data_IF_459455464953
#
_entry.id   IF_459455464953
#
_cell.length_a   1.000
_cell.length_b   1.000
_cell.length_c   1.000
_cell.angle_alpha   90.00
_cell.angle_beta   90.00
_cell.angle_gamma   90.00
#
_symmetry.space_group_name_H-M   'P 1'
#
loop_
_entity.id
_entity.type
_entity.pdbx_description
1 polymer ?
#
# COMPACT_ATOMS: atom_id res chain seq x y z
N UNK A 1 -23.44 -12.59 13.32
CA UNK A 1 -22.43 -12.00 12.61
C UNK A 1 -21.16 -13.00 12.33
N UNK A 2 -20.94 -14.20 12.12
CA UNK A 2 -20.55 -15.07 11.34
C UNK A 2 -19.99 -15.03 10.48
N UNK A 3 -18.72 -14.35 9.99
CA UNK A 3 -18.39 -14.40 8.47
C UNK A 3 -19.11 -12.92 7.79
N UNK A 4 -19.36 -12.63 8.74
CA UNK A 4 -19.53 -10.63 8.28
C UNK A 4 -18.81 -9.97 8.46
N UNK A 5 -17.64 -9.93 9.54
CA UNK A 5 -16.75 -8.39 9.77
C UNK A 5 -15.68 -9.02 8.22
N UNK A 6 -14.85 -7.71 8.52
CA UNK A 6 -13.65 -7.66 7.68
C UNK A 6 -12.65 -6.63 8.81
N UNK A 7 -11.78 -6.42 8.34
CA UNK A 7 -11.00 -5.25 8.80
C UNK A 7 -9.55 -6.66 9.30
N UNK A 8 -8.57 -5.68 10.46
CA UNK A 8 -7.51 -6.21 10.83
C UNK A 8 -8.24 -7.11 12.17
N UNK A 9 -9.20 -7.41 12.78
CA UNK A 9 -9.76 -8.26 13.10
C UNK A 9 -10.22 -9.79 12.81
N UNK A 10 -10.46 -9.90 11.26
CA UNK A 10 -10.62 -10.79 10.35
C UNK A 10 -11.88 -11.32 10.23
N UNK A 11 -12.11 -11.83 9.83
CA UNK A 11 -14.10 -12.24 9.47
C UNK A 11 -14.84 -12.80 10.40
N UNK A 12 -14.39 -13.35 11.75
CA UNK A 12 -15.31 -13.41 12.18
C UNK A 12 -15.87 -15.41 12.04
N UNK A 13 -15.41 -15.68 11.12
CA UNK A 13 -16.16 -17.51 10.58
C UNK A 13 -15.25 -18.54 11.26
N UNK A 14 -14.35 -18.33 12.48
CA UNK A 14 -13.76 -19.57 12.96
C UNK A 14 -12.54 -20.16 11.78
N UNK A 15 -12.04 -19.38 11.02
CA UNK A 15 -10.96 -19.93 10.04
C UNK A 15 -9.62 -18.93 10.84
N UNK A 16 -8.71 -19.28 9.92
CA UNK A 16 -7.72 -18.77 10.60
C UNK A 16 -6.79 -18.22 9.89
N UNK A 17 -6.58 -19.58 9.14
CA UNK A 17 -4.92 -19.53 8.10
C UNK A 17 -5.51 -18.24 6.78
N UNK A 18 -6.37 -17.70 6.44
CA UNK A 18 -6.43 -16.33 5.66
C UNK A 18 -6.98 -15.35 6.42
N UNK A 19 -6.33 -14.91 7.46
CA UNK A 19 -7.06 -13.45 8.05
C UNK A 19 -6.27 -12.62 7.55
N UNK A 20 -5.40 -12.42 6.67
CA UNK A 20 -4.32 -11.53 5.84
C UNK A 20 -5.79 -10.93 4.39
N UNK A 21 -6.45 -11.01 4.72
CA UNK A 21 -7.59 -9.86 3.79
C UNK A 21 -7.37 -8.81 3.87
N UNK A 22 -7.21 -8.62 2.46
CA UNK A 22 -7.29 -6.80 2.50
C UNK A 22 -8.45 -6.25 1.81
N UNK A 23 -8.60 -4.86 2.10
CA UNK A 23 -10.48 -4.67 1.39
C UNK A 23 -10.19 -5.32 -0.08
N UNK A 24 -9.74 -5.40 -1.06
CA UNK A 24 -9.85 -5.57 -2.26
C UNK A 24 -10.11 -7.22 -2.25
N UNK A 25 -10.10 -8.13 -0.78
CA UNK A 25 -10.61 -9.58 -0.81
C UNK A 25 -9.51 -10.13 -1.38
N UNK A 26 -8.08 -9.83 -1.30
CA UNK A 26 -7.13 -10.53 -1.35
C UNK A 26 -6.43 -11.02 -0.46
N UNK A 27 -5.08 -12.24 -0.58
CA UNK A 27 -4.64 -12.44 1.23
C UNK A 27 -3.24 -11.69 0.56
N UNK A 28 -2.60 -11.18 1.46
CA UNK A 28 -1.07 -10.93 1.56
C UNK A 28 -0.62 -11.65 2.68
N UNK A 29 0.65 -11.86 2.16
CA UNK A 29 1.84 -13.35 2.84
C UNK A 29 1.96 -12.64 4.47
N UNK A 30 2.12 -11.19 4.60
CA UNK A 30 2.92 -10.26 5.71
C UNK A 30 1.40 -9.47 6.22
N UNK A 31 1.55 -9.51 7.86
CA UNK A 31 0.61 -8.81 9.14
C UNK A 31 0.54 -7.55 8.74
N UNK A 32 1.93 -6.91 8.43
CA UNK A 32 2.04 -5.50 8.41
C UNK A 32 1.94 -4.86 6.94
N UNK A 33 1.95 -5.83 6.00
CA UNK A 33 1.22 -5.74 4.80
C UNK A 33 -0.40 -5.36 5.36
N UNK A 34 -0.67 -6.57 5.21
CA UNK A 34 -2.51 -6.66 5.82
C UNK A 34 -2.96 -5.05 6.53
N UNK A 35 -2.31 -4.48 7.23
CA UNK A 35 -2.37 -3.88 8.39
C UNK A 35 -2.18 -2.65 7.76
N UNK A 36 -1.65 -2.23 7.03
CA UNK A 36 -0.61 -0.97 6.12
C UNK A 36 -2.51 -1.40 5.11
N UNK A 37 -2.93 -2.38 4.20
CA UNK A 37 -4.37 -1.77 3.52
C UNK A 37 -5.32 -1.51 4.06
N UNK A 38 -5.54 -1.81 5.27
CA UNK A 38 -6.62 -1.12 6.14
C UNK A 38 -6.51 0.44 6.80
N UNK A 39 -5.55 0.71 6.55
CA UNK A 39 -5.00 2.19 6.99
C UNK A 39 -5.88 3.28 6.66
N UNK A 40 -6.77 3.74 7.24
CA UNK A 40 -7.15 4.94 6.56
C UNK A 40 -6.28 6.07 7.01
N UNK A 41 -6.25 7.20 5.63
CA UNK A 41 -5.84 8.61 5.80
C UNK A 41 -6.13 8.64 6.97
N UNK A 42 -5.27 9.82 7.96
CA UNK A 42 -5.94 10.36 9.08
C UNK A 42 -6.82 11.87 8.48
N UNK A 43 -8.00 12.09 8.67
CA UNK A 43 -8.51 13.10 8.43
C UNK A 43 -9.01 14.17 9.67
N UNK A 44 -8.69 15.43 9.38
CA UNK A 44 -7.75 15.95 10.62
C UNK A 44 -9.69 16.54 11.87
N UNK A 45 -9.53 15.73 12.93
CA UNK A 45 -10.42 16.51 14.03
C UNK A 45 -9.51 17.69 14.41
N UNK A 46 -8.58 18.01 14.75
CA UNK A 46 -8.00 19.28 15.82
C UNK A 46 -6.73 19.43 15.29
N UNK A 47 -6.14 21.00 15.66
CA UNK A 47 -5.14 22.11 15.09
C UNK A 47 -4.05 21.15 15.46
N UNK A 48 -2.66 22.10 14.90
CA UNK A 48 -1.22 22.17 15.28
C UNK A 48 0.11 21.64 14.56
N UNK A 49 -0.32 20.21 14.09
CA UNK A 49 0.79 19.40 13.40
C UNK A 49 -0.09 19.06 12.37
N UNK A 50 0.86 18.93 11.11
CA UNK A 50 0.15 18.36 9.72
C UNK A 50 0.58 17.79 8.91
N UNK A 51 1.36 16.65 9.64
CA UNK A 51 2.22 15.18 9.33
C UNK A 51 1.62 14.27 9.63
N UNK A 52 0.58 13.92 8.85
CA UNK A 52 0.61 12.77 8.97
C UNK A 52 0.87 11.22 7.65
N UNK A 53 0.74 10.13 7.63
CA UNK A 53 0.86 8.89 7.31
C UNK A 53 -0.87 8.62 6.58
N UNK A 54 -0.28 8.44 5.03
CA UNK A 54 -1.47 8.36 4.08
C UNK A 54 -1.17 7.02 3.25
N UNK A 55 -2.04 6.23 2.80
CA UNK A 55 -2.19 5.10 2.10
C UNK A 55 -1.58 5.38 0.58
N UNK A 56 -0.31 4.98 -0.27
CA UNK A 56 0.25 5.80 -1.53
C UNK A 56 0.12 4.87 -2.43
N UNK A 57 0.15 4.67 -3.37
CA UNK A 57 0.21 3.84 -4.64
C UNK A 57 1.81 3.81 -5.37
N UNK A 58 2.62 2.82 -4.93
CA UNK A 58 3.92 2.87 -5.26
C UNK A 58 4.12 2.89 -6.71
N UNK A 59 4.71 3.77 -7.88
CA UNK A 59 4.93 3.21 -9.18
C UNK A 59 6.89 3.19 -8.69
N UNK A 60 7.13 2.13 -9.89
CA UNK A 60 8.57 1.92 -9.65
C UNK A 60 8.54 1.83 -11.63
N UNK A 61 9.89 2.37 -11.71
CA UNK A 61 9.81 2.64 -13.55
C UNK A 61 11.02 2.38 -13.28
N UNK A 62 11.27 1.21 -14.47
CA UNK A 62 12.77 0.58 -15.06
C UNK A 62 12.95 -0.53 -14.16
N UNK A 63 11.82 -1.15 -14.17
CA UNK A 63 11.60 -2.61 -13.41
C UNK A 63 11.80 -3.61 -14.93
N UNK A 64 13.33 -4.43 -14.99
CA UNK A 64 12.97 -5.68 -15.84
C UNK A 64 12.34 -6.80 -15.71
N UNK A 65 10.68 -6.50 -15.76
CA UNK A 65 10.12 -7.48 -16.00
C UNK A 65 10.08 -9.01 -17.16
N UNK A 66 10.57 -9.63 -17.22
CA UNK A 66 10.20 -11.00 -18.23
C UNK A 66 11.59 -10.56 -18.86
N UNK A 67 12.45 -9.73 -18.71
CA UNK A 67 13.72 -9.44 -19.83
C UNK A 67 12.96 -7.85 -20.36
N UNK A 68 12.02 -7.16 -20.25
CA UNK A 68 11.45 -6.06 -20.65
C UNK A 68 11.53 -5.02 -19.82
N UNK A 69 11.90 -3.68 -20.36
CA UNK A 69 11.34 -2.41 -19.32
C UNK A 69 9.62 -2.20 -19.01
N UNK A 70 9.85 -2.28 -17.71
CA UNK A 70 8.51 -2.38 -17.25
C UNK A 70 8.23 -0.87 -16.50
N UNK A 71 6.98 -0.81 -16.68
CA UNK A 71 6.35 0.58 -15.68
C UNK A 71 5.63 -0.73 -14.09
N UNK A 72 5.97 -0.73 -13.03
CA UNK A 72 5.28 -1.46 -12.32
C UNK A 72 4.45 -0.81 -10.74
N UNK A 73 3.23 -0.76 -10.36
CA UNK A 73 2.11 -0.09 -9.91
C UNK A 73 2.17 -0.95 -8.73
N UNK A 74 2.37 -0.63 -7.08
CA UNK A 74 1.84 -1.51 -6.13
C UNK A 74 0.09 -1.89 -6.25
N UNK A 75 -0.24 -3.00 -6.35
CA UNK A 75 -1.53 -3.28 -6.25
C UNK A 75 -2.37 -3.34 -4.95
N UNK A 76 -1.19 -2.93 -3.90
CA UNK A 76 -2.44 -2.78 -2.41
C UNK A 76 -0.92 -1.28 -1.90
N UNK A 77 -1.65 -0.45 -1.27
CA UNK A 77 -1.35 0.82 -1.03
C UNK A 77 0.10 0.40 0.24
N UNK A 78 1.09 1.48 0.23
CA UNK A 78 2.11 1.26 0.99
C UNK A 78 2.15 2.81 2.07
N UNK A 79 2.10 2.89 3.01
CA UNK A 79 2.45 3.79 3.99
C UNK A 79 3.60 4.62 3.79
N UNK A 80 3.06 6.32 3.55
CA UNK A 80 3.92 7.02 2.98
C UNK A 80 3.24 8.36 4.15
N UNK A 81 4.47 9.06 3.98
CA UNK A 81 4.16 10.36 5.10
C UNK A 81 3.12 11.68 3.80
N UNK A 82 2.69 12.32 4.31
CA UNK A 82 2.32 13.38 3.60
C UNK A 82 3.08 14.41 2.78
N UNK A 83 2.89 15.13 1.80
CA UNK A 83 3.83 15.83 0.88
C UNK A 83 4.50 16.70 1.79
N UNK A 84 6.03 17.05 1.89
CA UNK A 84 6.41 18.14 3.05
C UNK A 84 6.79 17.71 4.44
N UNK A 85 6.38 16.30 4.53
CA UNK A 85 6.91 15.75 5.43
C UNK A 85 7.81 14.83 5.29
N UNK A 86 8.95 14.58 6.40
CA UNK A 86 10.03 13.77 6.01
C UNK A 86 10.14 12.29 6.82
N UNK A 87 10.06 10.77 6.36
CA UNK A 87 9.95 10.04 7.20
C UNK A 87 11.00 9.72 8.33
N UNK A 88 10.51 9.35 9.82
CA UNK A 88 11.37 9.37 10.66
C UNK A 88 12.03 7.58 10.86
N UNK A 89 10.76 7.33 10.66
CA UNK A 89 10.97 5.58 10.67
C UNK A 89 10.44 5.09 9.08
N UNK A 90 10.94 3.83 8.40
CA UNK A 90 10.39 3.27 7.64
C UNK A 90 10.85 1.71 8.08
N UNK A 91 9.91 1.32 7.41
CA UNK A 91 10.09 -0.64 7.43
C UNK A 91 9.67 -1.11 5.92
N UNK A 92 10.99 -2.16 5.58
CA UNK A 92 10.81 -2.61 4.33
C UNK A 92 9.79 -3.98 4.44
N UNK A 93 8.83 -3.77 3.79
CA UNK A 93 7.25 -5.03 3.27
C UNK A 93 7.53 -5.25 2.47
N UNK A 94 7.28 -6.35 2.02
CA UNK A 94 6.94 -7.15 0.82
C UNK A 94 5.27 -6.91 0.29
N UNK A 95 5.41 -6.23 -1.30
CA UNK A 95 4.86 -5.34 -1.94
C UNK A 95 4.18 -6.36 -3.36
N UNK A 96 2.86 -6.58 -3.54
CA UNK A 96 3.04 -6.54 -4.88
C UNK A 96 2.63 -5.87 -5.81
N UNK A 97 3.34 -6.08 -6.96
CA UNK A 97 3.10 -4.89 -7.78
C UNK A 97 2.58 -5.67 -9.41
N UNK A 98 1.53 -5.03 -10.08
CA UNK A 98 1.18 -5.05 -11.25
C UNK A 98 2.19 -4.08 -12.54
N UNK A 99 2.74 -5.04 -13.22
CA UNK A 99 3.58 -4.80 -14.33
C UNK A 99 3.18 -4.21 -15.63
N UNK A 100 3.48 -3.21 -16.21
CA UNK A 100 3.23 -3.02 -17.84
C UNK A 100 4.33 -2.62 -18.39
N UNK A 101 4.89 -2.98 -19.76
CA UNK A 101 5.75 -3.03 -20.40
C UNK A 101 5.45 -1.28 -21.10
N UNK A 102 6.55 -0.35 -20.95
CA UNK A 102 6.62 0.94 -20.65
C UNK A 102 6.39 1.17 -22.10
N UNK A 103 6.30 0.73 -22.99
CA UNK A 103 5.89 0.93 -24.20
C UNK A 103 3.95 0.44 -25.11
N UNK A 104 3.51 0.11 -23.76
CA UNK A 104 2.16 -0.16 -23.87
C UNK A 104 1.30 1.03 -23.92
N UNK A 105 0.30 1.57 -24.41
CA UNK A 105 -0.48 2.61 -25.05
C UNK A 105 -1.35 2.66 -23.32
N UNK A 106 -1.40 1.56 -22.50
CA UNK A 106 -2.56 1.38 -21.41
C UNK A 106 -2.42 2.25 -20.36
N UNK A 107 -3.17 3.76 -20.01
CA UNK A 107 -2.90 4.08 -19.27
C UNK A 107 -2.97 3.45 -17.89
N UNK A 108 -2.15 3.32 -16.90
CA UNK A 108 -1.99 2.34 -16.16
C UNK A 108 -3.03 2.89 -14.82
N UNK A 109 -3.62 4.11 -14.74
CA UNK A 109 -4.30 4.33 -13.51
C UNK A 109 -5.88 3.74 -13.67
N UNK A 110 -6.04 3.45 -14.45
CA UNK A 110 -7.74 2.53 -14.07
C UNK A 110 -7.34 1.56 -13.29
N UNK A 111 -7.92 1.57 -12.11
CA UNK A 111 -8.18 0.43 -11.30
C UNK A 111 -7.15 -0.40 -11.17
N UNK A 112 -6.04 -0.26 -11.04
CA UNK A 112 -5.15 -0.84 -10.16
C UNK A 112 -4.96 -1.90 -8.93
N UNK A 113 -6.21 -1.47 -8.29
CA UNK A 113 -6.75 -2.32 -7.44
C UNK A 113 -7.40 -3.70 -8.00
N UNK A 114 -7.80 -3.80 -8.91
CA UNK A 114 -8.20 -5.23 -9.18
C UNK A 114 -7.30 -6.10 -10.44
N UNK A 115 -6.43 -5.25 -10.58
CA UNK A 115 -5.38 -5.60 -11.58
C UNK A 115 -4.34 -6.89 -10.67
N UNK A 116 -3.75 -7.83 -11.42
CA UNK A 116 -3.00 -9.26 -10.43
C UNK A 116 -2.51 -8.62 -10.33
N UNK A 117 -1.34 -9.41 -8.96
CA UNK A 117 -0.05 -9.29 -8.76
C UNK A 117 0.88 -10.00 -9.38
N UNK A 118 1.78 -9.78 -10.60
CA UNK A 118 2.71 -10.30 -11.09
C UNK A 118 3.95 -10.42 -10.65
N UNK A 119 4.40 -9.20 -9.53
CA UNK A 119 5.62 -9.78 -8.53
C UNK A 119 5.70 -8.97 -7.55
N UNK A 120 6.10 -9.83 -6.44
CA UNK A 120 6.47 -9.06 -5.16
C UNK A 120 7.44 -8.92 -4.81
N UNK A 121 7.62 -7.41 -4.43
CA UNK A 121 8.91 -6.90 -4.44
C UNK A 121 9.36 -5.96 -2.81
N UNK A 122 10.52 -6.36 -2.06
CA UNK A 122 10.81 -5.24 -1.25
C UNK A 122 10.35 -3.84 -1.33
N UNK A 123 9.86 -3.35 -0.67
CA UNK A 123 9.37 -1.73 -0.49
C UNK A 123 9.52 -1.05 0.83
N UNK A 124 9.73 0.15 0.83
CA UNK A 124 9.68 0.56 2.29
C UNK A 124 8.51 1.27 2.48
N UNK A 125 8.11 1.50 3.20
CA UNK A 125 6.67 2.24 4.20
C UNK A 125 6.79 2.94 5.23
N UNK A 126 6.55 4.02 5.62
CA UNK A 126 6.83 5.01 6.27
C UNK A 126 5.84 4.59 7.87
N UNK A 127 6.75 4.59 8.65
CA UNK A 127 5.79 4.11 10.17
C UNK A 127 5.56 5.59 10.78
N UNK A 128 6.36 6.19 10.87
CA UNK A 128 6.45 7.85 11.74
C UNK A 128 6.94 8.75 10.93
N UNK A 129 6.52 9.96 10.41
CA UNK A 129 6.86 11.14 10.22
C UNK A 129 6.95 12.44 10.55
N UNK A 130 7.72 13.23 10.14
CA UNK A 130 7.99 14.65 10.58
C UNK A 130 7.61 15.88 10.12
N UNK A 131 7.23 16.99 10.99
CA UNK A 131 7.31 17.90 10.17
C UNK A 131 8.66 18.33 9.77
N UNK A 132 8.38 19.29 8.50
CA UNK A 132 9.71 20.01 7.96
C UNK A 132 9.39 20.89 8.31
N UNK A 133 10.64 22.44 8.05
CA UNK A 133 9.47 23.39 8.27
C UNK A 133 8.75 24.27 7.20
N UNK A 134 9.15 23.45 6.03
CA UNK A 134 7.70 23.72 5.02
C UNK A 134 6.53 22.91 5.23
N UNK A 135 6.04 22.29 6.52
CA UNK A 135 5.03 21.63 6.73
C UNK A 135 3.73 23.12 7.17
N UNK A 136 4.09 24.02 6.80
CA UNK A 136 3.26 25.20 7.18
C UNK A 136 1.96 25.21 6.57
#
# INVERSE_FOLDING_TARGET
>A
LKGKTCGLCGRGDGEFRQEYHTPSKRIVTDAVSHAHTWTLAAKTCLSGYKCFIQPYFKMLVENIHHGVASKCYSVHPVLRCMPGCNPLKTKTIKVGYHCIPIDSNLSSTDNIFSKSMDVELDTDAHEECQCTPQCA
#
